data_IF_523796905691
#
_entry.id   IF_523796905691
#
_cell.length_a   1.000
_cell.length_b   1.000
_cell.length_c   1.000
_cell.angle_alpha   90.00
_cell.angle_beta   90.00
_cell.angle_gamma   90.00
#
_symmetry.space_group_name_H-M   'P 1'
#
loop_
_entity.id
_entity.type
_entity.pdbx_description
1 polymer ?
#
# COMPACT_ATOMS: atom_id res chain seq x y z
N UNK A 1 0.70 10.53 -7.70
CA UNK A 1 1.41 10.13 -8.50
C UNK A 1 1.52 9.51 -10.17
N UNK A 2 0.02 9.13 -10.49
CA UNK A 2 -0.34 8.92 -11.81
C UNK A 2 -0.38 10.36 -12.35
N UNK A 3 -1.43 11.31 -11.83
CA UNK A 3 -2.03 12.73 -12.05
C UNK A 3 -0.46 13.38 -12.11
N UNK A 4 0.71 12.93 -11.28
CA UNK A 4 1.62 13.79 -11.85
C UNK A 4 2.54 12.88 -12.94
N UNK A 5 2.22 12.05 -13.04
CA UNK A 5 3.02 11.44 -14.54
C UNK A 5 2.30 11.96 -15.45
N UNK A 6 1.45 12.11 -15.32
CA UNK A 6 0.56 12.69 -16.69
C UNK A 6 0.92 14.07 -16.93
N UNK A 7 0.86 14.89 -15.91
CA UNK A 7 1.26 16.29 -16.45
C UNK A 7 2.47 16.47 -16.59
N UNK A 8 3.22 15.50 -15.80
CA UNK A 8 4.86 15.21 -16.29
C UNK A 8 5.83 16.30 -15.45
N UNK A 9 5.05 15.89 -14.05
CA UNK A 9 5.70 17.03 -12.67
C UNK A 9 6.38 15.83 -12.31
N UNK A 10 6.51 14.75 -12.61
CA UNK A 10 6.73 13.50 -11.66
C UNK A 10 7.47 12.59 -13.23
N UNK A 11 8.70 12.14 -12.36
CA UNK A 11 9.67 11.04 -13.46
C UNK A 11 9.24 9.78 -12.98
N UNK A 12 8.83 9.50 -11.72
CA UNK A 12 7.91 8.04 -11.03
C UNK A 12 7.77 8.43 -9.55
N UNK A 13 7.43 7.34 -9.55
CA UNK A 13 6.91 6.75 -8.00
C UNK A 13 7.28 5.68 -7.30
N UNK A 14 7.37 5.49 -6.11
CA UNK A 14 6.74 3.64 -5.34
C UNK A 14 5.77 3.75 -4.77
N UNK A 15 4.82 2.86 -4.47
CA UNK A 15 3.53 2.78 -3.41
C UNK A 15 4.47 1.75 -2.69
N UNK A 16 4.63 2.06 -1.11
CA UNK A 16 4.92 0.62 -0.17
C UNK A 16 3.62 0.53 0.32
N UNK A 17 3.23 -0.93 0.33
CA UNK A 17 2.04 -1.34 1.28
C UNK A 17 2.27 -2.69 1.74
N UNK A 18 1.58 -3.30 2.75
CA UNK A 18 1.99 -4.24 3.48
C UNK A 18 1.70 -5.88 2.61
N UNK A 19 1.85 -7.22 2.94
CA UNK A 19 1.35 -8.06 2.09
C UNK A 19 0.33 -8.19 2.69
N UNK A 20 -1.08 -8.97 2.20
CA UNK A 20 -1.97 -9.70 2.80
C UNK A 20 -1.90 -10.81 4.58
N UNK A 21 -0.45 -11.21 4.52
CA UNK A 21 -0.11 -11.55 5.70
C UNK A 21 0.13 -10.67 6.63
N UNK A 22 0.64 -9.92 6.53
CA UNK A 22 1.16 -8.22 7.38
C UNK A 22 -0.22 -7.89 8.12
N UNK A 23 -0.92 -7.55 6.70
CA UNK A 23 -2.80 -6.84 7.37
C UNK A 23 -2.93 -7.55 7.74
N UNK A 24 -3.24 -8.50 8.22
CA UNK A 24 -4.53 -9.75 8.94
C UNK A 24 -3.70 -9.03 11.20
N UNK A 25 -2.84 -8.46 10.76
CA UNK A 25 -2.14 -8.28 12.25
C UNK A 25 -2.48 -6.46 12.50
N UNK A 26 -2.63 -6.04 11.77
CA UNK A 26 -2.67 -4.37 11.39
C UNK A 26 -3.95 -3.78 11.62
N UNK A 27 -4.41 -2.73 11.52
CA UNK A 27 -5.98 -2.07 12.12
C UNK A 27 -6.86 -2.12 10.45
N UNK A 28 -7.50 -2.86 10.75
CA UNK A 28 -8.88 -3.14 9.78
C UNK A 28 -8.83 -2.42 8.78
N UNK A 29 -9.27 -2.62 7.47
CA UNK A 29 -9.05 -1.98 5.93
C UNK A 29 -7.83 -1.39 5.53
N UNK A 30 -6.66 -1.36 6.22
CA UNK A 30 -5.64 -0.90 5.61
C UNK A 30 -5.18 -1.28 3.97
N UNK A 31 -4.59 -0.75 3.81
CA UNK A 31 -4.28 -1.40 2.33
C UNK A 31 -2.95 -2.22 2.23
N UNK A 32 -3.40 -3.43 1.04
CA UNK A 32 -2.79 -4.20 1.15
C UNK A 32 -2.45 -4.70 -0.48
N UNK A 33 -1.36 -5.53 -0.70
CA UNK A 33 -1.00 -5.81 -2.00
C UNK A 33 -1.96 -6.54 -2.77
N UNK A 34 -2.78 -6.93 -2.59
CA UNK A 34 -3.81 -8.57 -2.69
C UNK A 34 -4.77 -7.53 -3.11
N UNK A 35 -5.35 -6.97 -2.14
CA UNK A 35 -6.49 -5.79 -2.62
C UNK A 35 -6.36 -4.68 -3.89
N UNK A 36 -4.87 -4.24 -3.79
CA UNK A 36 -5.05 -3.54 -4.65
C UNK A 36 -4.29 -3.85 -6.60
N UNK A 37 -3.95 -5.53 -6.58
CA UNK A 37 -3.47 -5.94 -7.69
C UNK A 37 -3.99 -6.04 -8.67
N UNK A 38 -5.94 -6.18 -8.55
CA UNK A 38 -6.78 -6.33 -9.45
C UNK A 38 -7.17 -4.75 -10.30
N UNK A 39 -6.23 -3.88 -9.83
CA UNK A 39 -6.25 -2.41 -10.02
C UNK A 39 -5.21 -2.14 -11.03
N UNK A 40 -4.37 -3.09 -10.99
CA UNK A 40 -3.06 -2.88 -12.23
C UNK A 40 -3.36 -2.63 -13.31
N UNK A 41 -3.72 -3.50 -14.17
CA UNK A 41 -4.51 -3.08 -15.44
C UNK A 41 -4.82 -1.45 -15.94
N UNK A 42 -5.43 -0.82 -14.81
CA UNK A 42 -6.11 0.43 -14.94
C UNK A 42 -4.88 1.62 -14.96
N UNK A 43 -4.16 1.40 -13.87
CA UNK A 43 -2.50 1.96 -13.95
C UNK A 43 -1.55 1.89 -15.20
N UNK A 44 -1.89 0.36 -15.52
CA UNK A 44 -0.97 -0.07 -17.17
C UNK A 44 -1.89 0.78 -18.50
N UNK A 45 -2.78 1.40 -18.25
CA UNK A 45 -3.47 1.39 -19.67
C UNK A 45 -3.57 3.14 -19.67
N UNK A 46 -2.31 3.64 -18.61
CA UNK A 46 -2.46 5.07 -18.53
C UNK A 46 -1.34 5.51 -19.62
N UNK A 47 -1.57 6.36 -21.05
CA UNK A 47 -0.85 6.96 -21.67
C UNK A 47 0.70 8.17 -21.28
N UNK A 48 1.35 7.43 -21.06
CA UNK A 48 2.59 7.75 -20.48
C UNK A 48 4.45 7.34 -21.25
N UNK A 49 4.53 8.46 -21.88
CA UNK A 49 5.56 8.68 -22.48
C UNK A 49 6.89 8.11 -22.19
N UNK A 50 7.22 8.56 -20.82
CA UNK A 50 8.56 8.08 -19.82
C UNK A 50 8.05 8.38 -18.29
N UNK A 51 8.03 7.54 -17.28
CA UNK A 51 8.26 7.29 -15.89
C UNK A 51 7.86 5.85 -15.97
N UNK A 52 7.71 5.80 -14.33
CA UNK A 52 8.07 4.88 -13.59
C UNK A 52 7.31 4.59 -12.56
N UNK A 53 6.10 3.80 -12.43
CA UNK A 53 4.97 3.44 -11.31
C UNK A 53 5.55 1.92 -10.37
N UNK A 54 6.05 1.82 -9.51
CA UNK A 54 6.55 0.46 -9.01
C UNK A 54 4.87 0.45 -7.55
N UNK A 55 4.94 -0.74 -7.32
CA UNK A 55 4.53 -1.10 -6.02
C UNK A 55 4.85 -2.11 -5.65
N UNK A 56 5.68 -1.82 -3.99
CA UNK A 56 6.76 -2.30 -3.36
C UNK A 56 5.82 -3.28 -1.97
N UNK A 57 5.43 -4.56 -2.11
CA UNK A 57 4.93 -5.49 -1.09
C UNK A 57 5.67 -5.45 -0.40
N UNK A 58 6.04 -5.07 1.28
CA UNK A 58 6.66 -5.61 2.44
C UNK A 58 6.27 -6.31 3.75
N UNK A 59 6.78 -7.50 3.98
CA UNK A 59 6.46 -8.57 4.56
C UNK A 59 6.92 -8.07 6.49
N UNK A 60 6.75 -8.81 7.53
CA UNK A 60 7.42 -8.58 8.53
C UNK A 60 8.46 -10.37 8.65
N UNK A 61 9.61 -9.80 9.34
CA UNK A 61 10.76 -10.82 9.11
C UNK A 61 9.91 -11.77 9.71
N UNK A 62 9.23 -12.20 10.74
CA UNK A 62 8.52 -13.35 12.06
C UNK A 62 7.64 -13.00 12.41
N UNK A 63 7.08 -14.02 12.91
CA UNK A 63 5.53 -13.69 14.26
C UNK A 63 5.74 -14.49 15.36
N UNK A 64 5.84 -13.66 16.57
CA UNK A 64 6.28 -14.15 17.75
C UNK A 64 4.56 -13.78 18.51
N UNK A 65 4.30 -14.27 19.73
CA UNK A 65 3.25 -14.15 20.66
C UNK A 65 3.83 -13.59 21.84
N UNK A 66 5.21 -13.01 21.80
CA UNK A 66 6.13 -12.78 22.89
C UNK A 66 6.51 -11.29 22.61
N UNK A 67 5.80 -10.90 21.91
CA UNK A 67 6.45 -9.15 21.68
C UNK A 67 4.89 -8.59 21.86
N UNK A 68 4.99 -6.93 22.23
CA UNK A 68 4.32 -6.10 22.57
C UNK A 68 3.23 -5.88 21.03
N UNK A 69 2.26 -5.88 21.10
CA UNK A 69 1.32 -5.14 20.10
C UNK A 69 1.44 -3.68 19.73
N UNK A 70 1.51 -3.78 18.59
CA UNK A 70 2.05 -2.00 17.97
C UNK A 70 0.84 -1.26 18.69
N UNK A 71 0.69 -0.49 19.40
CA UNK A 71 -0.38 0.47 19.93
C UNK A 71 -1.41 1.22 18.58
N UNK A 72 -2.75 1.26 19.02
CA UNK A 72 -3.44 2.12 18.16
C UNK A 72 -4.10 3.33 19.24
N UNK A 73 -4.29 4.53 17.71
CA UNK A 73 -4.75 5.20 18.13
C UNK A 73 -6.36 5.23 18.02
N UNK A 74 -6.86 6.62 18.46
CA UNK A 74 -8.82 6.76 18.71
C UNK A 74 -9.13 6.87 17.48
N UNK A 75 -9.16 6.39 16.09
CA UNK A 75 -9.70 7.09 14.83
C UNK A 75 -10.69 6.40 14.19
N UNK A 76 -11.48 7.34 13.78
CA UNK A 76 -13.11 6.48 13.27
C UNK A 76 -13.77 6.02 14.57
N UNK A 77 -13.80 4.74 14.49
CA UNK A 77 -14.63 3.99 15.34
C UNK A 77 -14.00 2.99 16.14
N UNK A 78 -13.14 3.56 16.85
CA UNK A 78 -12.34 2.96 18.07
C UNK A 78 -13.04 2.91 19.54
N UNK A 79 -13.97 4.40 19.84
CA UNK A 79 -14.18 4.52 20.73
C UNK A 79 -16.13 4.18 21.15
N UNK A 80 -16.39 3.54 19.75
CA UNK A 80 -17.75 3.58 19.60
C UNK A 80 -18.74 2.31 19.35
#
# INVERSE_FOLDING_TARGET
MAIGLLDKKLVGGALICPTRKMYNYLTDRVGNFRELSPYFPMWKALNIDEGFLAIIAVEHDAESWDVPRIEKGTNGRAMV
#
